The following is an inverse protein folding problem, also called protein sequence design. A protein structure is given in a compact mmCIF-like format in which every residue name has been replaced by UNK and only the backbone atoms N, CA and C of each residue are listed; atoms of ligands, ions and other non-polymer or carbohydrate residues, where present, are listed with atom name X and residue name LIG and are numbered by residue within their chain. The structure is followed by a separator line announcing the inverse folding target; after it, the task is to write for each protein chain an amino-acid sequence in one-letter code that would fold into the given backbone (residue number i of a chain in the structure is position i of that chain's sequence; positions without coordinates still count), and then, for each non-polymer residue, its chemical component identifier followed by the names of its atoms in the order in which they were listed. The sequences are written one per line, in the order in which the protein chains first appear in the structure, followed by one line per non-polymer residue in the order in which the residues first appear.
data_IF_588294705618
#
_entry.id   IF_588294705618
#
_cell.length_a   1.000
_cell.length_b   1.000
_cell.length_c   1.000
_cell.angle_alpha   90.00
_cell.angle_beta   90.00
_cell.angle_gamma   90.00
#
_symmetry.space_group_name_H-M   'P 1'
#
loop_
_entity.id
_entity.type
_entity.pdbx_description
1 polymer ?
#
# COMPACT_ATOMS: atom_id res chain seq x y z
N UNK A 1 -9.35 -11.46 -20.79
CA UNK A 1 -8.64 -12.33 -19.68
C UNK A 1 -7.33 -12.66 -19.83
N UNK A 2 -7.12 -13.57 -20.87
CA UNK A 2 -5.60 -13.89 -21.43
C UNK A 2 -4.61 -13.51 -22.38
N UNK A 3 -4.86 -12.35 -22.42
CA UNK A 3 -4.08 -10.79 -23.13
C UNK A 3 -3.41 -10.04 -21.61
N UNK A 4 -4.00 -10.08 -20.71
CA UNK A 4 -3.12 -9.82 -19.29
C UNK A 4 -1.96 -10.76 -19.09
N UNK A 5 -2.46 -12.13 -18.89
CA UNK A 5 -1.51 -13.28 -18.50
C UNK A 5 -0.53 -12.67 -19.68
N UNK A 6 -0.68 -12.78 -21.13
CA UNK A 6 0.32 -12.44 -21.73
C UNK A 6 1.22 -12.11 -21.71
N UNK A 7 0.93 -10.65 -21.47
CA UNK A 7 1.71 -9.44 -20.77
C UNK A 7 2.68 -9.62 -20.19
N UNK A 8 2.10 -10.00 -18.94
CA UNK A 8 2.59 -10.13 -17.40
C UNK A 8 3.74 -11.38 -18.01
N UNK A 9 3.64 -12.22 -18.59
CA UNK A 9 4.78 -13.30 -18.85
C UNK A 9 5.39 -13.38 -20.24
N UNK A 10 5.33 -12.46 -20.92
CA UNK A 10 6.39 -11.27 -21.80
C UNK A 10 6.86 -10.48 -21.57
N UNK A 11 6.33 -9.56 -20.19
CA UNK A 11 7.39 -8.94 -19.67
C UNK A 11 8.56 -9.27 -18.80
N UNK A 12 8.52 -10.68 -18.01
CA UNK A 12 9.21 -11.17 -17.83
C UNK A 12 10.72 -11.79 -18.35
N UNK A 13 10.47 -11.95 -19.76
CA UNK A 13 11.48 -12.18 -20.59
C UNK A 13 12.30 -11.25 -20.83
N UNK A 14 11.90 -9.89 -21.53
CA UNK A 14 12.70 -8.73 -21.46
C UNK A 14 13.06 -7.94 -20.31
N UNK A 15 12.54 -7.80 -19.06
CA UNK A 15 13.22 -7.29 -17.86
C UNK A 15 14.08 -7.77 -17.54
N UNK A 16 14.89 -8.85 -17.11
CA UNK A 16 15.92 -9.28 -16.84
C UNK A 16 17.51 -8.64 -17.36
N UNK A 17 16.85 -7.93 -18.61
CA UNK A 17 18.34 -7.22 -19.62
C UNK A 17 18.52 -6.01 -18.60
N UNK A 18 17.19 -5.22 -18.73
CA UNK A 18 16.72 -3.94 -18.44
C UNK A 18 17.12 -3.68 -16.32
N UNK A 19 17.08 -5.11 -15.76
CA UNK A 19 17.21 -4.64 -13.93
C UNK A 19 18.44 -4.64 -14.02
N UNK A 20 19.58 -4.97 -14.55
CA UNK A 20 20.64 -5.05 -14.72
C UNK A 20 21.60 -3.53 -14.69
N UNK A 21 20.74 -2.77 -15.63
CA UNK A 21 21.32 -1.85 -15.85
C UNK A 21 20.21 -0.61 -14.63
N UNK A 22 19.82 -0.76 -14.00
CA UNK A 22 19.02 0.06 -13.22
C UNK A 22 19.66 -0.63 -11.92
N UNK A 23 19.67 -1.63 -11.65
CA UNK A 23 20.34 -2.29 -10.04
C UNK A 23 21.59 -1.71 -10.35
N UNK A 24 22.32 -1.21 -10.97
CA UNK A 24 24.03 -0.33 -10.87
C UNK A 24 23.85 1.29 -10.31
N UNK A 25 22.81 1.38 -10.86
CA UNK A 25 22.24 3.41 -10.43
C UNK A 25 21.79 3.26 -9.21
N UNK A 26 20.88 2.29 -8.43
CA UNK A 26 19.97 2.66 -7.70
C UNK A 26 21.35 2.18 -6.00
N UNK A 27 21.77 1.12 -6.20
CA UNK A 27 23.14 0.84 -5.00
C UNK A 27 23.96 1.93 -4.99
N UNK A 28 24.35 2.96 -5.80
CA UNK A 28 25.12 4.29 -6.08
C UNK A 28 24.30 5.29 -5.20
N UNK A 29 22.87 5.44 -5.59
CA UNK A 29 22.25 6.57 -4.78
C UNK A 29 21.56 6.39 -3.91
N UNK A 30 21.16 4.87 -3.40
CA UNK A 30 21.27 4.55 -1.60
C UNK A 30 22.25 4.64 -0.78
N UNK A 31 23.62 4.51 -1.18
CA UNK A 31 24.93 4.72 -0.47
C UNK A 31 25.55 6.34 -0.13
N UNK A 32 24.64 7.15 -0.85
CA UNK A 32 25.05 8.73 -0.36
C UNK A 32 23.96 9.77 0.47
N UNK A 33 22.44 8.51 0.12
CA UNK A 33 21.74 9.21 1.22
C UNK A 33 21.31 8.89 2.32
N UNK A 34 22.31 8.00 3.32
CA UNK A 34 22.30 7.70 4.37
C UNK A 34 23.11 8.63 5.21
N UNK A 35 23.84 10.31 4.83
CA UNK A 35 24.52 11.06 5.44
C UNK A 35 24.00 11.97 6.00
N UNK A 36 22.64 12.02 6.01
CA UNK A 36 21.78 13.39 6.69
C UNK A 36 21.12 12.53 7.84
N UNK A 37 21.63 13.26 8.92
CA UNK A 37 21.03 12.79 9.96
C UNK A 37 19.39 13.46 10.19
N UNK A 38 18.33 13.25 9.48
CA UNK A 38 17.16 14.34 10.01
C UNK A 38 16.77 13.56 11.29
N UNK A 39 17.17 15.00 12.17
CA UNK A 39 16.56 14.95 13.96
C UNK A 39 14.99 15.25 13.16
N UNK A 40 14.27 14.03 13.43
CA UNK A 40 12.56 14.18 14.23
C UNK A 40 12.60 13.51 15.31
N UNK A 41 12.39 13.80 16.37
CA UNK A 41 12.09 13.87 18.21
C UNK A 41 10.75 13.17 17.59
N UNK A 42 10.54 12.44 18.00
CA UNK A 42 9.14 11.63 18.71
C UNK A 42 9.30 12.13 20.30
N UNK A 43 8.85 13.08 20.48
CA UNK A 43 8.76 13.20 22.27
C UNK A 43 7.87 12.06 22.59
N UNK A 44 7.93 11.25 23.65
CA UNK A 44 7.02 10.24 24.02
C UNK A 44 6.64 10.87 25.34
N UNK A 45 5.24 11.36 25.54
CA UNK A 45 4.92 11.50 26.71
C UNK A 45 4.80 10.51 28.11
N UNK A 46 5.35 10.66 28.64
CA UNK A 46 6.31 9.57 29.76
C UNK A 46 5.08 10.80 30.65
N UNK A 47 3.86 9.65 31.31
CA UNK A 47 2.37 10.39 32.23
C UNK A 47 3.62 9.39 33.33
N UNK A 48 3.94 9.63 34.11
CA UNK A 48 4.58 8.97 35.84
C UNK A 48 3.74 9.64 36.51
N UNK A 49 3.16 8.15 37.19
CA UNK A 49 2.59 7.45 38.26
C UNK A 49 2.63 8.66 39.47
N UNK A 50 1.05 8.88 39.80
CA UNK A 50 1.34 8.80 41.49
C UNK A 50 0.60 7.76 42.44
N UNK A 51 1.51 7.40 43.07
CA UNK A 51 1.56 6.46 44.21
C UNK A 51 0.49 6.88 45.22
N UNK A 52 -0.70 6.27 45.34
CA UNK A 52 -1.17 6.44 46.81
C UNK A 52 -1.49 5.14 47.18
N UNK A 53 -0.60 4.62 48.10
CA UNK A 53 -0.64 3.49 49.03
C UNK A 53 -1.82 3.67 50.07
N UNK A 54 -2.34 2.62 49.84
CA UNK A 54 -3.39 2.06 51.42
C UNK A 54 -3.35 0.34 51.39
N UNK A 55 -3.52 0.26 52.99
CA UNK A 55 -2.98 -1.38 53.10
C UNK A 55 -3.94 -2.05 54.14
N UNK A 56 -4.59 -3.03 53.10
CA UNK A 56 -5.81 -3.71 53.83
C UNK A 56 -5.93 -4.82 53.18
N UNK A 57 -4.68 -5.96 52.55
CA UNK A 57 -4.79 -7.08 53.80
C UNK A 57 -5.97 -7.22 54.53
N UNK A 58 -6.90 -8.24 53.88
CA UNK A 58 -7.54 -9.62 54.87
C UNK A 58 -8.29 -10.10 53.64
N UNK A 59 -8.18 -10.27 52.13
CA UNK A 59 -9.51 -11.38 51.70
C UNK A 59 -8.46 -12.19 50.99
N UNK A 60 -7.67 -12.34 51.49
CA UNK A 60 -6.88 -13.35 50.34
C UNK A 60 -6.82 -15.04 50.71
N UNK A 61 -7.94 -15.76 51.27
CA UNK A 61 -8.23 -16.77 50.94
C UNK A 61 -9.40 -17.84 51.11
N UNK A 62 -9.97 -17.53 50.14
CA UNK A 62 -11.43 -18.10 49.84
C UNK A 62 -11.52 -18.69 48.18
N UNK A 63 -10.80 -18.09 47.50
CA UNK A 63 -11.44 -17.98 46.00
C UNK A 63 -10.06 -18.60 45.10
N UNK A 64 -9.51 -20.01 46.22
CA UNK A 64 -8.65 -20.58 45.28
C UNK A 64 -8.40 -22.08 44.56
N UNK A 65 -10.09 -22.45 44.15
CA UNK A 65 -10.37 -23.58 43.86
C UNK A 65 -11.35 -23.80 42.31
N UNK A 66 -10.80 -22.81 41.49
CA UNK A 66 -10.89 -22.75 40.13
C UNK A 66 -9.90 -22.52 39.22
N UNK A 67 -8.89 -22.43 39.46
CA UNK A 67 -7.27 -22.51 38.82
C UNK A 67 -7.34 -23.72 37.88
N UNK A 68 -8.23 -23.91 37.10
CA UNK A 68 -8.11 -24.31 35.79
C UNK A 68 -7.88 -23.52 34.99
N UNK A 69 -6.28 -23.33 35.12
CA UNK A 69 -5.92 -22.58 33.77
C UNK A 69 -6.15 -23.17 32.61
N UNK A 70 -6.76 -23.65 31.70
CA UNK A 70 -6.97 -23.89 29.98
C UNK A 70 -5.87 -23.16 29.53
N UNK A 71 -4.72 -23.74 29.05
CA UNK A 71 -3.93 -23.14 28.20
C UNK A 71 -4.47 -22.14 27.09
N UNK A 72 -4.75 -21.25 26.99
CA UNK A 72 -5.94 -20.40 25.89
C UNK A 72 -4.13 -20.71 24.91
N UNK A 73 -4.33 -21.26 24.14
CA UNK A 73 -3.14 -21.92 23.12
C UNK A 73 -4.12 -20.39 22.27
N UNK A 74 -3.04 -19.12 22.37
CA UNK A 74 -3.45 -18.42 21.37
C UNK A 74 -2.47 -18.67 20.09
N UNK A 75 -2.67 -19.25 19.45
CA UNK A 75 -2.44 -18.85 17.85
C UNK A 75 -2.17 -18.01 17.32
N UNK A 76 -0.72 -17.64 16.97
CA UNK A 76 -0.83 -16.25 16.55
C UNK A 76 -0.66 -15.97 15.40
N UNK A 77 -1.89 -15.84 14.64
CA UNK A 77 -2.46 -15.64 13.25
C UNK A 77 -1.42 -14.36 12.57
N UNK A 78 -0.56 -14.83 11.91
CA UNK A 78 0.38 -14.13 11.36
C UNK A 78 -0.15 -13.28 9.73
N UNK A 79 -0.70 -11.86 9.56
CA UNK A 79 -0.59 -10.93 9.01
C UNK A 79 -0.23 -10.99 7.20
N UNK A 80 -0.75 -11.37 6.62
CA UNK A 80 -0.45 -11.32 5.26
C UNK A 80 0.25 -10.39 4.68
N UNK A 81 1.18 -10.56 3.77
CA UNK A 81 2.12 -9.52 3.38
C UNK A 81 1.83 -8.73 2.22
N UNK A 82 1.74 -7.24 2.46
CA UNK A 82 0.89 -6.11 1.22
C UNK A 82 2.08 -5.74 0.29
N UNK A 83 2.44 -6.03 -0.92
CA UNK A 83 3.31 -5.23 -1.73
C UNK A 83 1.95 -4.22 -2.93
N UNK A 84 3.23 -3.45 -3.40
CA UNK A 84 2.35 -2.54 -4.71
C UNK A 84 3.13 -3.52 -5.78
N UNK A 85 2.16 -3.55 -6.92
CA UNK A 85 3.03 -3.98 -8.03
C UNK A 85 3.54 -3.11 -8.51
N UNK A 86 4.61 -2.51 -8.58
CA UNK A 86 5.63 -1.74 -9.10
C UNK A 86 5.06 -1.12 -10.62
N UNK A 87 4.76 -2.26 -11.66
CA UNK A 87 4.21 -1.79 -13.02
C UNK A 87 2.82 -1.13 -13.06
N UNK A 88 2.15 -1.62 -12.39
CA UNK A 88 0.71 -1.38 -11.31
C UNK A 88 0.39 0.11 -11.09
N UNK A 89 1.98 0.26 -10.22
CA UNK A 89 1.68 1.67 -9.18
C UNK A 89 1.20 2.79 -9.61
N UNK A 90 1.40 2.83 -10.42
CA UNK A 90 1.31 4.24 -11.20
C UNK A 90 0.07 4.33 -12.56
N UNK A 91 -0.68 5.28 -12.78
CA UNK A 91 -1.64 5.32 -13.72
C UNK A 91 -1.68 7.13 -14.42
N UNK A 92 -2.22 7.24 -15.62
CA UNK A 92 -2.16 8.13 -16.11
C UNK A 92 -3.71 8.30 -16.85
N UNK A 93 -4.42 9.44 -16.60
CA UNK A 93 -5.64 9.79 -17.20
C UNK A 93 -5.56 11.36 -17.51
N UNK A 94 -6.28 11.71 -18.99
CA UNK A 94 -6.71 12.81 -19.25
C UNK A 94 -8.08 13.30 -18.95
N UNK A 95 -8.32 14.19 -18.71
CA UNK A 95 -9.70 14.85 -18.61
C UNK A 95 -9.70 16.22 -19.18
N UNK A 96 -9.88 16.68 -20.17
CA UNK A 96 -10.11 17.78 -21.08
C UNK A 96 -8.73 18.22 -20.83
N UNK A 97 -8.42 17.26 -21.85
CA UNK A 97 -6.94 17.49 -22.42
C UNK A 97 -5.54 17.72 -21.18
N UNK A 98 -6.01 17.79 -19.57
CA UNK A 98 -4.98 17.92 -18.79
C UNK A 98 -4.65 16.28 -18.24
N UNK A 99 -3.12 16.23 -18.62
CA UNK A 99 -2.60 14.90 -17.82
C UNK A 99 -3.42 15.04 -16.64
N UNK A 100 -3.11 13.79 -15.79
CA UNK A 100 -3.29 13.04 -14.33
C UNK A 100 -2.33 12.18 -14.28
N UNK A 101 -2.27 12.17 -13.53
CA UNK A 101 -0.80 11.05 -12.76
C UNK A 101 -1.05 10.62 -11.42
N UNK A 102 -1.55 9.30 -11.39
CA UNK A 102 -2.36 8.71 -10.12
C UNK A 102 -0.96 8.13 -9.14
N UNK A 103 0.11 8.20 -8.22
CA UNK A 103 0.69 7.25 -7.91
C UNK A 103 0.24 6.54 -6.76
N UNK A 104 0.31 5.00 -6.19
CA UNK A 104 0.32 4.23 -4.70
C UNK A 104 1.52 4.18 -4.29
N UNK A 105 1.28 5.53 -3.26
CA UNK A 105 2.78 5.74 -2.38
C UNK A 105 3.12 5.12 -1.34
N UNK A 106 2.15 4.63 -0.66
CA UNK A 106 2.25 3.52 0.41
C UNK A 106 1.20 2.52 0.74
N UNK A 107 1.18 1.25 1.05
CA UNK A 107 0.11 0.19 1.41
C UNK A 107 1.01 -0.11 2.99
N UNK A 108 -0.12 -0.13 3.77
CA UNK A 108 -0.36 -0.43 5.35
C UNK A 108 -1.19 -1.61 5.45
N UNK A 109 -0.72 -2.65 5.87
CA UNK A 109 -1.72 -3.70 6.69
C UNK A 109 -2.54 -3.37 8.63
N UNK A 110 -3.26 -3.60 8.12
CA UNK A 110 -3.66 -4.24 9.93
C UNK A 110 -4.30 -5.16 10.29
N UNK A 111 -4.06 -6.70 10.98
CA UNK A 111 -4.72 -7.28 11.29
C UNK A 111 -5.55 -7.39 12.55
N UNK A 112 -7.03 -7.75 12.16
CA UNK A 112 -8.03 -7.80 13.44
C UNK A 112 -7.58 -8.85 14.52
N UNK A 113 -7.56 -8.73 15.30
CA UNK A 113 -7.20 -9.56 16.44
C UNK A 113 -7.99 -11.21 16.70
N UNK A 114 -8.75 -11.39 15.36
CA UNK A 114 -9.43 -12.85 15.15
C UNK A 114 -8.83 -13.13 14.06
N UNK A 115 -8.04 -12.83 13.21
CA UNK A 115 -6.92 -13.27 12.15
C UNK A 115 -8.22 -13.41 10.76
N UNK A 116 -9.41 -13.29 10.80
CA UNK A 116 -10.14 -13.04 9.48
C UNK A 116 -10.20 -12.21 8.54
N UNK A 117 -10.13 -10.80 9.42
CA UNK A 117 -9.81 -9.59 8.29
C UNK A 117 -8.58 -9.02 8.46
N UNK A 118 -8.44 -8.67 7.40
CA UNK A 118 -6.88 -7.52 7.38
C UNK A 118 -7.59 -6.10 6.83
N UNK A 119 -7.48 -5.76 7.53
CA UNK A 119 -7.57 -3.83 6.68
C UNK A 119 -6.24 -3.57 6.49
N UNK A 120 -6.97 -2.72 5.29
CA UNK A 120 -5.29 -2.58 4.28
C UNK A 120 -5.55 -0.60 3.74
N UNK A 121 -4.82 0.26 4.58
CA UNK A 121 -4.62 1.43 4.36
C UNK A 121 -3.94 1.99 2.67
N UNK A 122 -4.09 2.22 2.38
CA UNK A 122 -3.90 2.85 1.18
C UNK A 122 -3.05 4.61 1.03
N UNK A 123 -1.95 4.78 0.91
CA UNK A 123 -2.34 6.76 0.38
C UNK A 123 -2.07 6.22 -1.13
N UNK A 124 -2.72 7.50 -1.52
CA UNK A 124 -2.92 7.23 -2.94
C UNK A 124 -2.21 9.14 -3.34
N UNK A 125 -1.27 9.58 -4.28
CA UNK A 125 -1.22 10.74 -4.58
C UNK A 125 -1.67 10.71 -5.64
N UNK A 126 -1.99 11.88 -5.77
CA UNK A 126 -3.02 12.09 -7.87
C UNK A 126 -2.38 13.64 -7.22
N UNK A 127 -1.36 13.86 -9.04
CA UNK A 127 -1.01 15.13 -9.50
C UNK A 127 -1.69 15.42 -10.63
N UNK A 128 -1.66 17.23 -11.21
CA UNK A 128 -2.21 17.35 -12.17
C UNK A 128 -0.93 18.11 -12.74
N UNK A 129 -0.49 17.81 -13.89
CA UNK A 129 0.94 18.26 -14.68
C UNK A 129 0.72 19.84 -15.09
N UNK A 130 -0.52 20.19 -14.97
CA UNK A 130 -0.72 21.68 -14.90
C UNK A 130 -1.28 21.99 -14.01
N UNK A 131 -1.15 23.19 -13.65
CA UNK A 131 -2.15 24.11 -12.55
C UNK A 131 -3.43 23.74 -13.21
N UNK A 132 -3.92 23.94 -12.30
CA UNK A 132 -6.07 24.07 -12.27
C UNK A 132 -6.24 25.13 -13.06
N UNK A 133 -5.73 26.44 -13.10
CA UNK A 133 -6.21 27.78 -12.65
C UNK A 133 -7.51 27.85 -14.11
N UNK A 134 -7.19 27.26 -15.05
CA UNK A 134 -8.19 27.43 -16.33
C UNK A 134 -9.62 26.73 -15.50
N UNK A 135 -9.49 25.72 -14.12
CA UNK A 135 -10.80 25.62 -14.02
C UNK A 135 -11.30 26.56 -12.60
N UNK A 136 -12.49 26.98 -12.69
CA UNK A 136 -13.08 27.75 -11.95
C UNK A 136 -14.30 26.98 -10.82
N UNK A 137 -14.15 25.69 -11.33
CA UNK A 137 -14.57 24.94 -10.54
C UNK A 137 -14.25 23.49 -10.24
N UNK A 138 -14.43 22.80 -8.97
CA UNK A 138 -13.79 21.69 -8.37
C UNK A 138 -13.55 20.39 -9.37
N UNK A 139 -12.71 19.47 -9.59
CA UNK A 139 -12.97 18.91 -10.42
C UNK A 139 -12.58 17.42 -10.01
N UNK A 140 -13.36 16.55 -10.68
CA UNK A 140 -13.34 15.23 -9.41
C UNK A 140 -12.72 13.89 -10.51
N UNK A 141 -12.04 13.50 -9.97
CA UNK A 141 -11.22 12.03 -10.40
C UNK A 141 -11.21 10.91 -9.93
N UNK A 142 -11.93 10.04 -10.91
CA UNK A 142 -12.41 8.55 -10.27
C UNK A 142 -11.05 7.33 -10.73
N UNK A 143 -9.97 7.55 -10.21
CA UNK A 143 -9.03 5.92 -10.41
C UNK A 143 -9.04 4.89 -10.12
N UNK A 144 -9.87 4.12 -10.99
CA UNK A 144 -9.95 2.36 -10.84
C UNK A 144 -8.40 1.87 -9.75
N UNK A 145 -8.78 0.47 -9.23
CA UNK A 145 -7.88 -0.11 -8.66
C UNK A 145 -7.76 -1.64 -8.34
N UNK A 146 -7.09 -2.89 -8.20
CA UNK A 146 -7.26 -3.79 -7.56
C UNK A 146 -6.94 -4.07 -6.61
N UNK A 147 -7.48 -5.14 -5.39
CA UNK A 147 -6.99 -5.85 -4.81
C UNK A 147 -6.74 -7.12 -5.06
N UNK A 148 -5.67 -7.97 -5.20
CA UNK A 148 -5.72 -9.53 -5.58
C UNK A 148 -4.59 -9.90 -4.30
N UNK A 149 -5.92 -11.15 -3.87
CA UNK A 149 -5.11 -12.32 -2.61
C UNK A 149 -4.56 -13.00 -3.26
N UNK A 150 -3.49 -13.37 -3.27
CA UNK A 150 -2.11 -14.58 -4.20
C UNK A 150 -2.06 -15.05 -3.26
N UNK A 151 -1.80 -17.19 -3.05
CA UNK A 151 -1.37 -17.83 -2.69
C UNK A 151 0.04 -17.85 -2.33
N UNK A 152 0.62 -18.07 -1.44
CA UNK A 152 2.52 -18.25 -1.84
C UNK A 152 2.86 -19.34 -3.33
N UNK A 153 2.00 -19.89 -3.94
CA UNK A 153 2.36 -20.45 -4.98
C UNK A 153 2.26 -19.79 -6.37
N UNK A 154 1.55 -17.97 -5.82
CA UNK A 154 1.07 -17.22 -7.32
C UNK A 154 -0.22 -17.48 -7.87
N UNK A 155 -1.02 -18.06 -7.30
CA UNK A 155 -2.09 -18.70 -7.63
C UNK A 155 -3.02 -17.37 -7.11
N UNK A 156 -4.06 -16.67 -7.96
CA UNK A 156 -5.00 -15.29 -7.74
C UNK A 156 -6.30 -16.29 -6.48
N UNK A 157 -6.61 -16.49 -5.65
CA UNK A 157 -7.46 -16.89 -5.04
C UNK A 157 -8.56 -15.96 -4.52
N UNK A 158 -8.36 -14.32 -4.93
CA UNK A 158 -9.61 -13.36 -5.18
C UNK A 158 -9.02 -12.19 -5.86
N UNK A 159 -9.77 -11.34 -6.28
CA UNK A 159 -9.30 -10.07 -7.05
C UNK A 159 -10.66 -9.47 -6.87
N UNK A 160 -10.69 -8.04 -6.43
CA UNK A 160 -11.77 -7.20 -6.22
C UNK A 160 -11.52 -5.80 -6.95
N UNK A 161 -11.70 -5.04 -7.33
CA UNK A 161 -11.85 -3.71 -8.04
C UNK A 161 -12.86 -2.62 -7.65
N UNK A 162 -11.90 -1.45 -7.70
CA UNK A 162 -12.53 -0.51 -6.59
C UNK A 162 -12.34 0.79 -7.38
N UNK A 163 -13.49 1.58 -6.71
CA UNK A 163 -12.58 3.04 -7.50
C UNK A 163 -12.84 3.91 -6.59
N UNK A 164 -11.48 5.02 -6.41
CA UNK A 164 -11.49 6.14 -5.81
C UNK A 164 -11.71 7.11 -6.10
N UNK A 165 -12.96 8.14 -5.76
CA UNK A 165 -13.69 9.55 -5.89
C UNK A 165 -11.93 9.98 -5.15
N UNK A 166 -11.35 11.24 -5.41
CA UNK A 166 -10.60 12.52 -5.62
C UNK A 166 -11.05 13.66 -5.97
N UNK A 167 -11.73 14.73 -5.10
CA UNK A 167 -12.37 15.67 -5.58
C UNK A 167 -10.70 16.69 -5.17
N UNK A 168 -10.54 17.76 -6.65
CA UNK A 168 -9.98 18.88 -6.53
C UNK A 168 -9.99 19.92 -6.46
N UNK A 169 -9.77 20.35 -5.26
CA UNK A 169 -10.18 21.86 -5.15
C UNK A 169 -9.67 23.19 -6.12
N UNK A 170 -10.31 24.47 -5.90
CA UNK A 170 -9.26 25.02 -7.16
C UNK A 170 -8.03 25.08 -6.49
N UNK A 171 -7.27 25.40 -7.78
CA UNK A 171 -5.83 25.68 -7.97
C UNK A 171 -4.98 24.87 -6.89
N UNK A 172 -5.59 23.71 -6.92
CA UNK A 172 -4.87 22.75 -6.39
C UNK A 172 -4.11 21.94 -7.30
N UNK A 173 -2.73 21.50 -7.28
CA UNK A 173 -2.34 21.10 -8.39
C UNK A 173 -2.15 19.30 -7.67
N UNK A 174 -1.87 18.91 -6.53
CA UNK A 174 -1.46 17.68 -5.81
C UNK A 174 -2.48 17.47 -5.03
N UNK A 175 -3.01 16.24 -4.87
CA UNK A 175 -4.04 15.69 -3.70
C UNK A 175 -3.07 14.45 -3.34
N UNK A 176 -3.23 14.33 -2.24
CA UNK A 176 -3.22 13.10 -1.11
C UNK A 176 -4.39 12.30 -0.32
N UNK A 177 -4.79 11.31 -0.99
CA UNK A 177 -6.17 10.83 -0.79
C UNK A 177 -5.55 9.22 0.01
N UNK A 178 -5.94 9.40 1.54
CA UNK A 178 -6.24 7.74 2.46
C UNK A 178 -7.59 7.19 2.00
N UNK A 179 -7.13 5.86 2.35
CA UNK A 179 -8.59 4.69 1.77
C UNK A 179 -7.82 3.23 2.33
N UNK A 180 -9.04 3.18 3.51
CA UNK A 180 -8.91 2.09 4.73
C UNK A 180 -9.51 1.21 3.61
N UNK A 181 -9.13 0.24 3.17
CA UNK A 181 -9.92 -0.87 2.76
C UNK A 181 -10.16 -2.12 3.64
N UNK A 182 -11.61 -3.18 3.97
CA UNK A 182 -11.40 -4.24 4.11
C UNK A 182 -11.37 -5.46 3.20
N UNK A 183 -10.82 -6.13 3.64
CA UNK A 183 -10.27 -6.90 2.74
C UNK A 183 -10.65 -8.71 3.29
N UNK A 184 -11.56 -9.58 3.01
CA UNK A 184 -11.34 -10.70 3.87
C UNK A 184 -10.15 -11.96 3.34
N UNK A 185 -9.61 -12.34 4.06
CA UNK A 185 -8.07 -13.01 3.92
C UNK A 185 -8.48 -14.38 4.37
N UNK A 186 -8.01 -15.60 4.01
CA UNK A 186 -8.52 -16.97 4.45
C UNK A 186 -7.36 -17.19 5.14
N UNK A 187 -8.04 -17.60 6.76
CA UNK A 187 -6.87 -17.62 7.57
C UNK A 187 -5.79 -18.88 8.07
N UNK A 188 -6.17 -19.86 7.11
CA UNK A 188 -4.88 -20.75 6.95
C UNK A 188 -4.06 -20.83 5.85
N UNK A 189 -4.23 -19.40 5.38
CA UNK A 189 -3.15 -20.13 3.85
C UNK A 189 -2.19 -18.82 3.84
N UNK A 190 -0.80 -18.92 4.23
CA UNK A 190 0.08 -18.13 3.29
C UNK A 190 -0.57 -17.11 2.10
N UNK A 191 -0.26 -15.96 2.51
CA UNK A 191 -1.51 -15.29 0.95
C UNK A 191 -0.30 -13.58 1.00
N UNK A 192 -0.33 -13.38 -0.04
CA UNK A 192 0.14 -11.94 -0.27
C UNK A 192 -1.00 -11.10 -0.88
N UNK A 193 -1.02 -9.95 -0.73
CA UNK A 193 -1.74 -8.86 -0.91
C UNK A 193 -1.59 -8.19 -1.72
N UNK A 194 -1.80 -8.12 -3.12
CA UNK A 194 -1.04 -7.23 -4.55
C UNK A 194 -2.24 -6.00 -4.39
N UNK A 195 -1.81 -4.97 -5.08
CA UNK A 195 -2.61 -3.75 -5.19
C UNK A 195 -2.06 -3.10 -6.48
N UNK A 196 -3.09 -2.71 -7.23
CA UNK A 196 -2.65 -1.73 -8.81
C UNK A 196 -3.65 -1.06 -8.93
N UNK A 197 -3.26 0.26 -10.01
CA UNK A 197 -4.45 0.66 -11.09
C UNK A 197 -5.07 -0.41 -11.80
N UNK A 198 -6.25 -0.44 -12.04
CA UNK A 198 -6.65 -1.35 -13.37
C UNK A 198 -6.44 -0.27 -14.40
N UNK A 199 -5.47 -0.63 -15.28
CA UNK A 199 -4.51 0.11 -16.29
C UNK A 199 -5.62 -0.28 -17.62
N UNK A 200 -5.66 1.28 -18.42
CA UNK A 200 -6.45 0.33 -19.91
C UNK A 200 -5.20 0.05 -21.13
N UNK A 201 -5.27 -0.41 -21.97
CA UNK A 201 -4.39 -0.52 -23.37
C UNK A 201 -3.57 0.70 -23.47
N UNK A 202 -3.94 1.70 -23.45
CA UNK A 202 -3.23 3.13 -23.65
C UNK A 202 -2.54 3.78 -22.91
N UNK A 203 -2.78 3.70 -21.37
CA UNK A 203 -2.14 3.77 -20.16
C UNK A 203 -1.50 3.05 -20.11
N UNK A 204 -1.33 1.55 -20.43
CA UNK A 204 -0.16 0.81 -20.74
C UNK A 204 0.81 1.32 -21.27
N UNK A 205 0.11 1.62 -22.97
CA UNK A 205 1.49 1.75 -23.81
C UNK A 205 1.89 3.03 -23.25
N UNK A 206 1.37 4.02 -23.01
CA UNK A 206 2.11 4.95 -22.40
C UNK A 206 3.33 5.01 -21.47
N UNK A 207 3.43 3.83 -20.06
CA UNK A 207 3.79 3.60 -19.61
C UNK A 207 5.66 3.19 -20.01
N UNK A 208 5.12 2.09 -20.73
CA UNK A 208 5.97 1.79 -21.66
C UNK A 208 6.81 2.46 -22.49
N UNK A 209 6.05 3.14 -22.99
CA UNK A 209 6.91 4.22 -23.66
C UNK A 209 7.66 5.29 -22.38
N UNK A 210 7.10 5.65 -21.39
CA UNK A 210 7.77 6.68 -20.73
C UNK A 210 9.35 5.76 -20.39
N UNK A 211 9.00 4.46 -20.04
CA UNK A 211 10.16 3.28 -19.35
C UNK A 211 10.98 3.73 -20.36
N UNK A 212 10.72 3.43 -21.51
CA UNK A 212 11.79 3.08 -22.38
C UNK A 212 12.57 4.52 -22.76
N UNK A 213 11.91 5.69 -22.51
CA UNK A 213 12.62 6.50 -22.93
C UNK A 213 13.57 7.17 -21.50
N UNK A 214 13.69 6.49 -20.66
CA UNK A 214 14.99 6.32 -19.20
C UNK A 214 15.25 5.21 -19.60
N UNK A 215 15.66 4.33 -20.49
CA UNK A 215 16.58 3.70 -20.87
C UNK A 215 17.63 3.68 -21.96
N UNK A 216 17.59 5.25 -22.83
CA UNK A 216 18.73 5.81 -23.38
C UNK A 216 19.45 6.39 -22.07
N UNK A 217 20.84 5.06 -21.92
CA UNK A 217 21.57 5.51 -21.11
C UNK A 217 22.52 5.98 -22.21
N UNK A 218 23.13 7.57 -22.56
CA UNK A 218 24.60 7.67 -22.80
C UNK A 218 25.35 7.03 -21.84
#
# INVERSE_FOLDING_TARGET
MKQLLYLLMHLRKKNWIASLCSQRRVDDAYHDRLREPTKWAWRSRNSSSSTNSSPLMWWLFVSLSLAGCGAITSERVRCPKTSILAEFSKSFDSQDGILIRSDLDSVISECSGGGNQTFVDLRLRVTSFRPLPNFHNAMTIKPSYFVAVVDNTGNVLSRSNHDLEVAFEEKQTTKVSFVRLEEKVPVNKEVTIYIGFNLDESQVKFLLKERNKHITCD
#
